data_IF_772520554911
#
_entry.id   IF_772520554911
#
_cell.length_a   1.000
_cell.length_b   1.000
_cell.length_c   1.000
_cell.angle_alpha   90.00
_cell.angle_beta   90.00
_cell.angle_gamma   90.00
#
_symmetry.space_group_name_H-M   'P 1'
#
loop_
_entity.id
_entity.type
_entity.pdbx_description
1 polymer ?
#
# COMPACT_ATOMS: atom_id res chain seq x y z
N UNK A 1 -1.15 2.98 -16.03
CA UNK A 1 -0.52 4.02 -15.85
C UNK A 1 1.22 3.52 -15.85
N UNK A 2 1.63 4.58 -16.72
CA UNK A 2 3.26 4.42 -16.16
C UNK A 2 3.67 4.90 -15.11
N UNK A 3 4.44 3.99 -13.88
CA UNK A 3 4.91 4.16 -12.66
C UNK A 3 6.32 3.75 -13.13
N UNK A 4 7.15 4.39 -11.47
CA UNK A 4 9.13 4.07 -12.19
C UNK A 4 8.86 3.55 -10.85
N UNK A 5 9.63 2.81 -10.35
CA UNK A 5 10.40 2.00 -9.19
C UNK A 5 11.46 3.24 -8.66
N UNK A 6 12.21 3.26 -7.47
CA UNK A 6 12.92 3.95 -6.93
C UNK A 6 13.46 3.29 -5.75
N UNK A 7 15.02 3.40 -5.66
CA UNK A 7 15.91 2.72 -5.12
C UNK A 7 14.94 2.84 -3.19
N UNK A 8 15.29 2.13 -2.45
CA UNK A 8 14.75 2.61 -1.41
C UNK A 8 15.88 2.93 0.09
N UNK A 9 15.32 3.43 1.08
CA UNK A 9 16.47 3.77 1.70
C UNK A 9 17.17 2.49 2.71
N UNK A 10 16.47 1.42 2.79
CA UNK A 10 16.92 0.75 3.23
C UNK A 10 16.90 -0.67 2.09
N UNK A 11 18.15 -1.35 1.97
CA UNK A 11 18.12 -2.79 1.05
C UNK A 11 17.01 -3.57 1.96
N UNK A 12 16.89 -3.94 2.83
CA UNK A 12 15.53 -4.68 3.32
C UNK A 12 14.08 -4.28 2.92
N UNK A 13 14.34 -2.71 2.31
CA UNK A 13 12.66 -2.79 2.04
C UNK A 13 12.38 -2.93 0.16
N UNK A 14 11.30 -3.03 0.18
CA UNK A 14 11.08 -3.22 -1.37
C UNK A 14 10.99 -1.60 -1.98
N UNK A 15 11.38 -1.52 -2.91
CA UNK A 15 11.86 -0.42 -3.88
C UNK A 15 10.28 0.18 -4.03
N UNK A 16 10.42 1.65 -3.89
CA UNK A 16 9.43 2.60 -4.01
C UNK A 16 8.41 2.82 -5.15
N UNK A 17 7.24 2.94 -5.20
CA UNK A 17 6.64 3.15 -6.72
C UNK A 17 6.15 4.37 -6.88
N UNK A 18 6.53 5.04 -7.71
CA UNK A 18 6.04 6.62 -7.61
C UNK A 18 5.50 6.76 -9.83
N UNK A 19 4.43 7.82 -9.63
CA UNK A 19 4.08 8.30 -11.31
C UNK A 19 4.47 9.70 -11.09
N UNK A 20 5.63 9.45 -12.17
CA UNK A 20 5.72 10.93 -12.41
C UNK A 20 5.29 11.98 -12.50
N UNK A 21 5.09 12.82 -11.92
CA UNK A 21 4.53 14.37 -12.49
C UNK A 21 5.26 15.53 -13.45
N UNK A 22 6.04 15.34 -13.57
CA UNK A 22 7.05 16.40 -13.63
C UNK A 22 8.63 16.41 -13.28
N UNK A 23 9.62 17.08 -14.52
CA UNK A 23 11.19 16.32 -14.35
C UNK A 23 11.89 17.79 -14.42
N UNK A 24 12.28 18.26 -13.08
CA UNK A 24 13.15 19.94 -13.20
C UNK A 24 14.36 19.36 -13.31
N UNK A 25 15.11 20.61 -13.91
CA UNK A 25 16.51 21.15 -14.25
C UNK A 25 16.84 22.23 -12.67
N UNK A 26 17.42 22.20 -11.67
CA UNK A 26 18.30 23.09 -11.43
C UNK A 26 19.44 24.06 -11.85
N UNK A 27 19.67 25.57 -11.93
CA UNK A 27 20.92 25.97 -12.35
C UNK A 27 22.31 25.50 -12.33
N UNK A 28 22.40 24.74 -11.37
CA UNK A 28 23.97 23.63 -11.53
C UNK A 28 23.71 22.69 -11.88
N UNK A 29 22.82 22.72 -13.00
CA UNK A 29 22.76 20.88 -13.66
C UNK A 29 22.12 19.62 -13.01
N UNK A 30 21.92 19.69 -11.72
CA UNK A 30 21.11 18.91 -11.03
C UNK A 30 19.60 18.72 -11.30
N UNK A 31 19.01 17.30 -11.42
CA UNK A 31 18.00 16.84 -12.28
C UNK A 31 17.25 16.36 -10.92
N UNK A 32 15.91 16.94 -10.75
CA UNK A 32 14.99 16.30 -9.77
C UNK A 32 13.90 15.75 -10.44
N UNK A 33 13.00 15.16 -9.59
CA UNK A 33 11.81 14.29 -10.00
C UNK A 33 10.42 14.13 -9.40
N UNK A 34 9.78 15.17 -9.60
CA UNK A 34 8.41 15.18 -8.61
C UNK A 34 7.68 14.20 -9.01
N UNK A 35 7.63 13.18 -8.13
CA UNK A 35 6.69 11.67 -7.75
C UNK A 35 5.65 11.97 -7.46
N UNK A 36 4.60 11.07 -7.21
CA UNK A 36 3.23 11.01 -6.62
C UNK A 36 3.29 9.58 -6.05
N UNK A 37 3.21 9.11 -4.76
CA UNK A 37 3.78 7.98 -4.12
C UNK A 37 2.68 6.87 -4.13
N UNK A 38 3.01 5.91 -4.32
CA UNK A 38 2.24 4.80 -4.48
C UNK A 38 3.23 3.77 -2.92
N UNK A 39 2.05 3.66 -1.87
CA UNK A 39 2.70 2.33 -0.62
C UNK A 39 2.25 1.37 -0.84
N UNK A 40 3.28 0.02 -0.46
CA UNK A 40 2.61 -0.86 -0.18
C UNK A 40 1.52 -1.40 1.16
N UNK A 41 0.95 -2.19 1.36
CA UNK A 41 -0.19 -1.85 2.28
C UNK A 41 0.62 -2.21 3.81
N UNK A 42 1.86 -3.33 3.58
CA UNK A 42 2.54 -3.07 4.85
C UNK A 42 3.24 -2.32 5.51
N UNK A 43 3.65 -1.10 4.48
CA UNK A 43 4.62 -0.22 5.02
C UNK A 43 3.95 1.17 6.09
N UNK A 44 2.29 0.31 5.63
CA UNK A 44 1.27 2.02 6.48
C UNK A 44 0.45 1.53 7.18
N UNK A 45 0.57 2.10 8.59
CA UNK A 45 -0.17 1.97 9.73
C UNK A 45 -1.32 1.96 9.54
N UNK A 46 -2.61 1.46 9.60
CA UNK A 46 -4.11 1.96 9.74
C UNK A 46 -4.19 3.05 11.17
N UNK A 47 -5.00 4.11 10.80
CA UNK A 47 -5.71 4.46 11.39
C UNK A 47 -6.43 3.60 12.33
N UNK A 48 -6.58 4.00 13.51
CA UNK A 48 -7.32 2.96 15.07
C UNK A 48 -6.21 2.12 15.18
N UNK A 49 -4.98 1.70 14.77
CA UNK A 49 -3.86 0.67 15.05
C UNK A 49 -4.38 -0.48 14.28
N UNK A 50 -3.25 -1.17 14.16
CA UNK A 50 -2.79 -2.59 13.35
C UNK A 50 -2.36 -2.30 11.98
N UNK A 51 -1.79 -3.37 11.13
CA UNK A 51 -1.43 -3.05 9.58
C UNK A 51 -2.53 -3.61 8.67
N UNK A 52 -2.83 -2.95 7.99
CA UNK A 52 -3.33 -3.15 6.50
C UNK A 52 -3.16 -4.68 6.19
N UNK A 53 -4.03 -5.16 5.85
CA UNK A 53 -3.87 -6.73 5.04
C UNK A 53 -3.89 -6.46 3.55
N UNK A 54 -2.72 -7.09 2.92
CA UNK A 54 -3.20 -6.93 1.76
C UNK A 54 -3.60 -8.61 1.29
N UNK A 55 -4.49 -8.11 0.15
CA UNK A 55 -5.31 -9.22 -0.50
C UNK A 55 -4.11 -9.82 -1.44
N UNK A 56 -3.36 -8.94 -1.77
CA UNK A 56 -2.55 -9.54 -2.98
C UNK A 56 -1.41 -8.93 -2.93
N UNK A 57 -0.07 -9.63 -3.11
CA UNK A 57 0.73 -9.30 -3.03
C UNK A 57 1.48 -7.66 -4.10
N UNK A 58 0.82 -7.79 -4.79
CA UNK A 58 0.78 -7.15 -5.93
C UNK A 58 -0.09 -5.46 -5.78
N UNK A 59 -0.68 -5.55 -4.40
CA UNK A 59 -1.40 -4.15 -4.43
C UNK A 59 -0.63 -3.24 -3.65
N UNK A 60 -0.99 -2.05 -4.24
CA UNK A 60 -0.56 -0.59 -3.69
C UNK A 60 -1.96 0.04 -3.27
N UNK A 61 -1.14 0.86 -2.40
CA UNK A 61 -2.33 1.77 -2.25
C UNK A 61 -1.64 3.44 -2.82
N UNK A 62 -2.89 4.17 -3.97
CA UNK A 62 -2.79 4.65 -4.24
C UNK A 62 -2.28 6.47 -3.35
N UNK A 63 -2.06 7.13 -3.53
CA UNK A 63 -1.72 8.53 -2.71
C UNK A 63 -1.73 9.89 -3.47
N UNK A 64 -1.95 10.67 -2.96
CA UNK A 64 -1.75 12.23 -3.37
C UNK A 64 -0.66 12.50 -2.61
N UNK A 65 0.05 12.01 -2.01
CA UNK A 65 1.54 12.52 -1.33
C UNK A 65 2.72 12.49 -2.91
N UNK A 66 3.18 13.84 -2.66
CA UNK A 66 4.38 14.04 -3.80
C UNK A 66 5.56 14.66 -3.08
N UNK A 67 6.47 14.09 -3.78
CA UNK A 67 7.86 14.54 -3.28
C UNK A 67 8.88 14.92 -4.53
N UNK A 68 9.90 15.44 -4.18
CA UNK A 68 10.71 15.41 -5.21
C UNK A 68 12.31 14.64 -4.64
N UNK A 69 12.52 14.19 -5.85
CA UNK A 69 13.84 13.43 -5.75
C UNK A 69 14.66 13.62 -6.83
N UNK A 70 16.09 13.36 -7.10
CA UNK A 70 17.17 13.09 -7.44
C UNK A 70 16.74 12.05 -8.58
N UNK A 71 17.05 12.24 -9.52
CA UNK A 71 16.77 11.89 -11.07
C UNK A 71 17.51 9.99 -11.08
N UNK A 72 18.44 10.31 -10.21
CA UNK A 72 19.73 9.31 -10.24
C UNK A 72 18.78 7.80 -9.31
N UNK A 73 17.83 8.27 -8.51
CA UNK A 73 17.15 6.92 -7.68
C UNK A 73 15.83 6.76 -8.61
N UNK A 74 15.95 7.25 -9.95
CA UNK A 74 15.13 5.88 -10.55
C UNK A 74 15.58 5.35 -10.89
N UNK A 75 15.25 3.64 -10.88
CA UNK A 75 15.22 2.71 -10.82
C UNK A 75 15.07 1.73 -12.61
N UNK A 76 13.51 1.37 -12.49
CA UNK A 76 13.16 0.87 -13.82
C UNK A 76 11.37 1.66 -13.79
N UNK A 77 11.19 1.60 -14.94
CA UNK A 77 9.59 1.54 -15.39
C UNK A 77 8.86 0.22 -14.84
N UNK A 78 7.81 0.51 -14.39
CA UNK A 78 6.69 -0.56 -13.86
C UNK A 78 5.32 -0.49 -14.37
N UNK A 79 4.69 -1.76 -14.62
CA UNK A 79 3.43 -1.46 -15.16
C UNK A 79 3.05 -1.41 -14.19
N UNK A 80 1.66 -0.76 -13.64
CA UNK A 80 0.59 -0.63 -13.10
C UNK A 80 -1.03 -0.43 -13.27
N UNK A 81 -1.95 -1.31 -13.15
CA UNK A 81 -3.39 -1.19 -13.08
C UNK A 81 -4.03 -1.06 -11.88
N UNK A 82 -4.87 0.07 -12.58
CA UNK A 82 -6.11 0.14 -11.55
C UNK A 82 -7.00 -0.66 -11.79
N UNK A 83 -7.41 -1.19 -10.66
CA UNK A 83 -8.79 -2.24 -10.30
C UNK A 83 -9.69 -1.58 -9.16
N UNK A 84 -10.74 -1.62 -9.92
CA UNK A 84 -11.81 -0.82 -9.08
C UNK A 84 -12.07 -1.60 -7.90
N UNK A 85 -12.64 -1.27 -6.67
CA UNK A 85 -12.32 -1.72 -5.64
C UNK A 85 -13.21 -2.80 -5.55
N UNK A 86 -14.70 -3.16 -6.41
CA UNK A 86 -15.54 -4.01 -6.01
C UNK A 86 -15.13 -5.22 -7.16
N UNK A 87 -13.87 -5.48 -8.02
CA UNK A 87 -13.58 -5.90 -9.04
C UNK A 87 -12.60 -6.92 -8.63
N UNK A 88 -12.12 -8.17 -8.74
CA UNK A 88 -11.08 -8.86 -8.99
C UNK A 88 -9.69 -8.53 -9.14
N UNK A 89 -8.90 -8.79 -9.13
CA UNK A 89 -7.38 -8.10 -9.96
C UNK A 89 -7.38 -9.31 -11.09
N UNK A 90 -6.52 -8.48 -11.88
CA UNK A 90 -6.50 -9.46 -13.29
C UNK A 90 -5.52 -10.72 -13.01
N UNK A 91 -5.62 -11.24 -13.58
CA UNK A 91 -4.88 -13.12 -13.73
C UNK A 91 -3.28 -12.19 -14.47
N UNK A 92 -2.27 -12.97 -13.13
CA UNK A 92 -0.95 -12.49 -12.67
C UNK A 92 0.03 -12.82 -14.08
N UNK A 93 -0.16 -14.33 -14.96
CA UNK A 93 0.03 -14.63 -15.81
C UNK A 93 -0.43 -13.78 -17.37
N UNK A 94 -1.16 -13.49 -17.51
CA UNK A 94 -1.82 -12.67 -18.77
C UNK A 94 -1.85 -11.50 -18.30
N UNK A 95 -1.57 -10.56 -16.89
CA UNK A 95 -1.22 -9.03 -16.87
C UNK A 95 -0.50 -9.12 -15.59
N UNK A 96 0.85 -9.52 -15.96
CA UNK A 96 1.79 -8.91 -14.77
C UNK A 96 1.98 -7.45 -14.48
N UNK A 97 2.62 -7.07 -13.35
CA UNK A 97 2.54 -6.05 -12.73
C UNK A 97 1.83 -5.40 -11.40
N UNK A 98 1.95 -4.13 -11.01
CA UNK A 98 1.44 -3.99 -10.07
C UNK A 98 -0.22 -3.53 -10.18
N UNK A 99 -0.98 -3.87 -8.91
CA UNK A 99 -2.54 -2.77 -9.11
C UNK A 99 -2.67 -2.40 -7.57
N UNK A 100 -3.63 -1.24 -7.90
CA UNK A 100 -3.93 -0.07 -6.73
C UNK A 100 -5.66 -0.60 -7.11
N UNK A 101 -5.81 -0.67 -5.87
CA UNK A 101 -7.47 -0.59 -5.75
C UNK A 101 -7.95 0.76 -4.58
N UNK A 102 -6.86 0.98 -3.89
CA UNK A 102 -7.69 1.53 -2.87
C UNK A 102 -6.84 3.25 -2.91
N UNK A 103 -7.57 4.19 -2.86
CA UNK A 103 -6.97 5.79 -2.36
C UNK A 103 -7.18 6.24 -1.17
N UNK A 104 -5.35 6.60 -0.98
CA UNK A 104 -5.42 7.08 0.41
C UNK A 104 -5.05 8.53 0.76
N UNK A 105 -5.19 8.80 1.66
CA UNK A 105 -4.54 9.96 2.16
C UNK A 105 -3.91 9.69 3.94
N UNK A 106 -2.33 10.16 3.43
CA UNK A 106 -1.38 9.90 4.58
C UNK A 106 -1.54 10.91 5.30
N UNK A 107 -0.99 10.63 6.63
CA UNK A 107 -0.58 11.68 7.56
C UNK A 107 0.07 11.12 8.44
N UNK A 108 1.54 12.33 8.98
CA UNK A 108 2.34 12.05 9.58
C UNK A 108 1.95 11.93 10.92
N UNK A 109 1.92 10.74 11.78
CA UNK A 109 1.50 10.86 13.23
C UNK A 109 2.53 11.95 14.00
N UNK A 110 2.55 11.90 15.04
CA UNK A 110 3.08 12.54 16.15
C UNK A 110 4.68 11.82 16.75
N UNK A 111 4.20 10.80 16.15
CA UNK A 111 6.16 10.10 16.45
C UNK A 111 6.58 9.60 15.35
N UNK A 112 6.09 10.26 13.88
CA UNK A 112 6.51 9.68 12.87
C UNK A 112 6.45 8.97 12.34
N UNK A 113 5.47 7.76 12.71
CA UNK A 113 4.58 6.69 11.85
C UNK A 113 4.11 7.47 11.08
N UNK A 114 3.80 6.32 9.42
CA UNK A 114 3.06 6.81 8.47
C UNK A 114 1.82 6.59 8.44
N UNK A 115 0.77 7.18 9.34
CA UNK A 115 -0.86 6.93 9.23
C UNK A 115 -1.24 7.11 7.95
N UNK A 116 -1.90 5.84 7.67
CA UNK A 116 -2.48 5.54 6.66
C UNK A 116 -4.61 5.96 7.21
N UNK A 117 -4.84 6.73 6.16
CA UNK A 117 -6.70 6.72 6.33
C UNK A 117 -6.93 6.18 5.54
N UNK A 118 -8.17 5.94 4.93
CA UNK A 118 -9.02 5.44 3.05
C UNK A 118 -9.69 6.71 3.43
N UNK A 119 -9.37 7.31 1.77
CA UNK A 119 -10.37 8.30 1.71
C UNK A 119 -11.60 7.69 0.77
N UNK A 120 -12.76 8.33 1.66
CA UNK A 120 -14.08 8.54 1.54
C UNK A 120 -14.12 8.31 -0.55
N UNK A 121 -13.96 7.65 -1.40
CA UNK A 121 -14.72 7.89 -2.86
C UNK A 121 -13.71 9.23 -3.45
N UNK A 122 -12.32 8.90 -4.15
CA UNK A 122 -12.03 10.61 -4.94
C UNK A 122 -13.47 10.84 -5.61
N UNK A 123 -13.47 12.50 -5.79
CA UNK A 123 -14.56 12.56 -7.04
C UNK A 123 -14.77 11.91 -8.43
N UNK A 124 -15.89 11.67 -8.42
CA UNK A 124 -16.36 10.78 -9.53
C UNK A 124 -15.74 10.27 -10.48
N UNK A 125 -15.75 11.72 -11.35
CA UNK A 125 -15.60 12.04 -12.86
C UNK A 125 -13.82 11.17 -12.82
N UNK A 126 -12.74 11.18 -12.33
CA UNK A 126 -11.39 10.92 -11.67
C UNK A 126 -11.16 9.36 -12.06
N UNK A 127 -12.19 8.83 -10.97
CA UNK A 127 -12.69 7.48 -10.98
C UNK A 127 -13.55 6.99 -11.81
N UNK A 128 -14.26 7.61 -12.52
CA UNK A 128 -15.00 6.96 -14.34
C UNK A 128 -13.95 6.75 -15.17
N UNK A 129 -13.03 7.89 -15.52
CA UNK A 129 -11.99 8.25 -16.19
C UNK A 129 -11.13 6.53 -16.56
N UNK A 130 -10.69 6.24 -15.13
CA UNK A 130 -9.64 5.26 -14.87
C UNK A 130 -10.47 3.90 -14.96
N UNK A 131 -11.34 3.52 -14.62
CA UNK A 131 -12.39 2.40 -14.69
C UNK A 131 -12.39 2.26 -15.83
N UNK A 132 -13.31 2.82 -17.19
CA UNK A 132 -13.28 2.80 -18.17
C UNK A 132 -11.73 2.35 -19.16
N UNK A 133 -10.61 3.18 -18.52
CA UNK A 133 -9.31 2.78 -19.13
C UNK A 133 -8.85 1.13 -18.65
N UNK A 134 -9.15 0.82 -17.70
CA UNK A 134 -9.30 -1.03 -16.89
C UNK A 134 -10.31 -1.45 -17.81
N UNK A 135 -11.14 -1.39 -17.95
CA UNK A 135 -12.25 -1.76 -18.75
C UNK A 135 -11.55 -2.38 -20.57
N UNK A 136 -11.45 -1.23 -21.04
CA UNK A 136 -10.65 -1.18 -22.40
C UNK A 136 -9.52 -2.17 -22.31
N UNK A 137 -8.62 -2.49 -20.95
CA UNK A 137 -7.30 -2.91 -20.87
C UNK A 137 -7.64 -4.42 -20.56
N UNK A 138 -8.23 -4.73 -19.75
CA UNK A 138 -8.50 -6.06 -19.24
C UNK A 138 -10.03 -6.92 -19.96
N UNK A 139 -10.84 -6.04 -20.42
CA UNK A 139 -12.43 -6.61 -20.46
C UNK A 139 -13.06 -6.13 -18.93
N UNK A 140 -14.49 -6.68 -19.16
CA UNK A 140 -15.01 -7.09 -17.84
C UNK A 140 -14.75 -7.69 -16.58
N UNK A 141 -13.55 -7.36 -15.66
CA UNK A 141 -12.90 -7.88 -14.61
C UNK A 141 -14.33 -8.56 -13.83
N UNK A 142 -14.28 -9.98 -13.23
CA UNK A 142 -15.57 -9.98 -12.20
C UNK A 142 -15.48 -9.41 -10.98
N UNK A 143 -16.77 -9.52 -10.42
CA UNK A 143 -17.30 -8.49 -9.48
C UNK A 143 -16.77 -9.19 -8.23
N UNK A 144 -16.36 -8.58 -6.90
CA UNK A 144 -16.11 -8.84 -5.66
C UNK A 144 -17.75 -9.03 -4.72
N UNK A 145 -18.14 -10.20 -4.37
CA UNK A 145 -19.51 -9.86 -3.91
C UNK A 145 -19.25 -8.84 -2.65
N UNK A 146 -20.54 -7.85 -2.89
CA UNK A 146 -21.07 -6.94 -1.17
C UNK A 146 -20.38 -7.56 -0.04
N UNK A 147 -20.77 -8.85 0.24
CA UNK A 147 -20.58 -9.62 1.47
C UNK A 147 -19.19 -9.78 1.56
N UNK A 148 -18.37 -10.04 0.67
CA UNK A 148 -16.72 -10.33 0.86
C UNK A 148 -15.64 -9.31 0.99
N UNK A 149 -16.34 -8.11 0.41
CA UNK A 149 -15.41 -6.70 1.27
C UNK A 149 -15.77 -6.15 2.44
N UNK A 150 -17.00 -6.68 2.78
CA UNK A 150 -17.50 -6.42 4.15
C UNK A 150 -17.16 -7.50 5.05
N UNK A 151 -17.09 -8.67 4.71
CA UNK A 151 -16.47 -10.13 5.47
C UNK A 151 -15.07 -9.46 5.61
N UNK A 152 -14.08 -8.80 4.50
CA UNK A 152 -12.62 -8.85 4.60
C UNK A 152 -11.97 -7.64 5.42
N UNK A 153 -12.92 -6.87 5.66
CA UNK A 153 -13.04 -5.59 6.53
C UNK A 153 -13.37 -5.94 7.68
N UNK A 154 -14.07 -6.92 7.75
CA UNK A 154 -14.43 -7.26 9.41
C UNK A 154 -13.37 -8.41 9.90
N UNK A 155 -12.74 -9.29 8.93
CA UNK A 155 -11.92 -10.19 9.08
C UNK A 155 -10.94 -9.85 9.45
N UNK A 156 -9.88 -8.57 8.68
CA UNK A 156 -8.98 -7.50 8.78
C UNK A 156 -8.95 -7.54 10.21
N UNK A 157 -10.09 -6.85 10.73
CA UNK A 157 -10.04 -6.31 11.42
C UNK A 157 -9.82 -6.81 12.91
N UNK A 158 -10.37 -8.34 12.82
CA UNK A 158 -10.69 -9.25 13.86
C UNK A 158 -9.25 -9.92 14.25
N UNK A 159 -8.80 -9.89 12.50
CA UNK A 159 -6.69 -10.34 12.49
C UNK A 159 -6.17 -9.63 13.21
N UNK A 160 -5.96 -8.18 13.04
CA UNK A 160 -5.83 -6.86 13.48
C UNK A 160 -6.00 -7.14 14.89
N UNK A 161 -6.99 -6.67 15.24
CA UNK A 161 -7.58 -7.56 17.04
C UNK A 161 -6.62 -9.00 17.33
N UNK A 162 -6.51 -9.83 17.34
CA UNK A 162 -5.79 -11.01 17.44
C UNK A 162 -4.62 -11.16 17.37
N UNK A 163 -4.03 -10.00 16.32
CA UNK A 163 -2.08 -9.88 16.47
C UNK A 163 -1.79 -8.78 17.32
N UNK A 164 -2.94 -7.70 17.93
CA UNK A 164 -2.90 -6.56 19.03
C UNK A 164 -2.59 -7.73 20.17
N UNK A 165 -3.52 -8.74 20.89
CA UNK A 165 -3.70 -9.20 21.95
C UNK A 165 -2.49 -10.29 21.71
N UNK A 166 -1.98 -10.85 20.96
CA UNK A 166 -0.28 -11.68 20.55
C UNK A 166 0.59 -10.72 21.41
N UNK A 167 0.38 -9.66 20.84
CA UNK A 167 1.99 -9.02 21.42
C UNK A 167 1.42 -8.53 22.93
N UNK A 168 0.59 -8.57 23.22
CA UNK A 168 0.39 -7.99 24.95
C UNK A 168 0.27 -9.45 25.85
N UNK A 169 0.55 -10.83 25.47
CA UNK A 169 0.79 -11.72 26.06
C UNK A 169 2.61 -11.39 26.59
N UNK A 170 2.34 -10.81 27.85
CA UNK A 170 3.80 -11.07 28.39
C UNK A 170 4.01 -12.90 28.50
N UNK A 171 5.48 -13.34 28.93
CA UNK A 171 6.04 -14.94 28.62
C UNK A 171 5.37 -15.25 30.11
N UNK A 172 4.92 -16.20 30.63
CA UNK A 172 4.89 -17.07 31.31
C UNK A 172 5.93 -17.52 31.89
N UNK A 173 6.27 -16.64 33.07
CA UNK A 173 7.28 -16.82 33.87
C UNK A 173 7.20 -18.24 34.49
N UNK A 174 7.60 -19.59 34.66
CA UNK A 174 7.48 -20.90 35.28
C UNK A 174 8.86 -21.01 36.24
N UNK A 175 8.68 -20.42 37.15
CA UNK A 175 10.41 -20.82 38.00
C UNK A 175 9.35 -22.25 39.13
N UNK A 176 9.72 -22.80 39.03
CA UNK A 176 9.25 -23.96 39.90
C UNK A 176 10.60 -24.03 41.15
N UNK A 177 9.94 -23.27 42.12
CA UNK A 177 11.16 -23.61 43.36
C UNK A 177 10.96 -25.20 43.81
N UNK A 178 12.42 -25.87 43.74
CA UNK A 178 12.12 -26.90 44.48
C UNK A 178 13.13 -26.28 45.74
N UNK A 179 12.18 -26.89 47.04
CA UNK A 179 12.75 -26.94 48.36
C UNK A 179 13.92 -27.81 48.81
N UNK A 180 15.13 -27.57 49.14
CA UNK A 180 15.75 -28.54 49.55
C UNK A 180 15.62 -28.76 51.34
N UNK A 181 14.96 -29.79 51.52
CA UNK A 181 15.34 -30.40 53.07
C UNK A 181 16.54 -30.41 53.54
N UNK A 182 16.48 -29.54 54.87
CA UNK A 182 17.93 -29.76 56.37
C UNK A 182 16.82 -30.40 56.59
#
# INVERSE_FOLDING_TARGET
>A
RILFSFTPEDTNQKPYAASIKDITQSRDGSMMVTGRWFYHPEEADRKGGGNWLSGDTRELFYSFHRDEIPVESVMHKCVVHFVPIHKHLPNHKQHPGLSFKRFMTLWTGNSGSLLIKTMKIISSMRLISLDQKTRVRFGDLPDIEPQETAAQEQEDQLKAKRMLWKKNISPLDVSREEGCMT
#
